data_IF_342357879422
#
_entry.id   IF_342357879422
#
_cell.length_a   1.000
_cell.length_b   1.000
_cell.length_c   1.000
_cell.angle_alpha   90.00
_cell.angle_beta   90.00
_cell.angle_gamma   90.00
#
_symmetry.space_group_name_H-M   'P 1'
#
loop_
_entity.id
_entity.type
_entity.pdbx_description
1 polymer ?
#
# COMPACT_ATOMS: atom_id res chain seq x y z
N UNK A 1 10.75 15.99 -42.41
CA UNK A 1 11.63 14.79 -42.58
C UNK A 1 11.92 14.18 -41.46
N UNK A 2 11.14 13.90 -40.52
CA UNK A 2 11.28 12.86 -39.37
C UNK A 2 11.96 11.75 -39.50
N UNK A 3 13.22 12.13 -38.86
CA UNK A 3 14.34 11.06 -38.31
C UNK A 3 13.61 9.87 -37.56
N UNK A 4 12.75 8.52 -38.08
CA UNK A 4 12.56 7.74 -36.86
C UNK A 4 14.02 6.74 -37.29
N UNK A 5 14.96 6.87 -36.20
CA UNK A 5 15.94 6.41 -36.27
C UNK A 5 15.76 4.89 -35.82
N UNK A 6 15.05 4.02 -36.63
CA UNK A 6 15.42 2.49 -36.63
C UNK A 6 16.13 2.24 -35.81
N UNK A 7 16.13 2.10 -34.70
CA UNK A 7 17.04 1.06 -33.67
C UNK A 7 17.71 -0.18 -34.79
N UNK A 8 18.78 -0.36 -34.75
CA UNK A 8 19.14 -1.59 -35.30
C UNK A 8 19.38 -2.61 -33.90
N UNK A 9 19.42 -3.70 -35.23
CA UNK A 9 19.13 -5.43 -34.02
C UNK A 9 20.21 -5.40 -33.07
N UNK A 10 21.34 -4.51 -33.59
CA UNK A 10 22.92 -4.47 -32.92
C UNK A 10 22.42 -3.86 -31.25
N UNK A 11 21.75 -2.35 -31.73
CA UNK A 11 21.75 -1.09 -30.51
C UNK A 11 20.23 -1.72 -30.05
N UNK A 12 19.65 -2.97 -30.08
CA UNK A 12 18.17 -3.47 -29.57
C UNK A 12 19.06 -4.40 -28.68
N UNK A 13 20.30 -5.30 -29.04
CA UNK A 13 20.91 -6.33 -28.00
C UNK A 13 21.68 -5.81 -27.21
N UNK A 14 22.15 -4.45 -27.50
CA UNK A 14 22.96 -4.31 -26.13
C UNK A 14 22.32 -3.37 -25.21
N UNK A 15 20.97 -2.91 -25.33
CA UNK A 15 20.47 -2.34 -24.57
C UNK A 15 19.72 -3.11 -23.94
N UNK A 16 18.70 -4.48 -24.59
CA UNK A 16 17.80 -5.57 -24.14
C UNK A 16 18.81 -6.33 -22.76
N UNK A 17 20.49 -6.43 -22.95
CA UNK A 17 21.27 -7.01 -22.20
C UNK A 17 21.52 -6.23 -21.01
N UNK A 18 21.82 -4.93 -20.99
CA UNK A 18 22.16 -3.63 -19.94
C UNK A 18 20.52 -3.84 -19.46
N UNK A 19 19.67 -3.59 -20.02
CA UNK A 19 18.15 -3.99 -19.15
C UNK A 19 18.03 -5.11 -18.48
N UNK A 20 18.30 -6.53 -18.77
CA UNK A 20 18.12 -7.80 -18.21
C UNK A 20 19.13 -7.53 -17.45
N UNK A 21 20.74 -7.25 -17.31
CA UNK A 21 21.64 -7.08 -16.24
C UNK A 21 21.22 -6.36 -15.16
N UNK A 22 20.79 -4.97 -15.28
CA UNK A 22 20.09 -4.04 -14.66
C UNK A 22 18.46 -4.76 -13.39
N UNK A 23 17.76 -5.69 -14.12
CA UNK A 23 16.54 -5.90 -13.57
C UNK A 23 17.07 -7.55 -12.68
N UNK A 24 18.18 -8.26 -13.04
CA UNK A 24 19.15 -9.00 -12.37
C UNK A 24 19.44 -8.30 -11.19
N UNK A 25 20.08 -7.60 -11.32
CA UNK A 25 21.08 -7.00 -10.05
C UNK A 25 19.70 -6.49 -8.86
N UNK A 26 18.79 -5.48 -9.28
CA UNK A 26 17.58 -5.21 -8.29
C UNK A 26 16.90 -6.45 -8.26
N UNK A 27 16.69 -7.47 -8.81
CA UNK A 27 16.35 -8.79 -8.31
C UNK A 27 17.12 -9.42 -6.95
N UNK A 28 18.19 -9.80 -7.49
CA UNK A 28 19.24 -10.20 -6.42
C UNK A 28 19.12 -9.17 -5.10
N UNK A 29 19.01 -7.94 -5.13
CA UNK A 29 19.09 -6.97 -4.21
C UNK A 29 17.32 -6.98 -3.34
N UNK A 30 16.43 -6.99 -4.29
CA UNK A 30 15.39 -7.52 -3.08
C UNK A 30 15.18 -8.86 -2.05
N UNK A 31 15.97 -10.07 -3.08
CA UNK A 31 16.09 -11.15 -2.20
C UNK A 31 17.23 -11.14 -1.21
N UNK A 32 18.05 -10.53 -1.43
CA UNK A 32 19.10 -10.08 -0.28
C UNK A 32 18.76 -9.21 0.82
N UNK A 33 17.72 -8.17 0.73
CA UNK A 33 17.53 -7.53 1.74
C UNK A 33 15.93 -8.12 2.69
N UNK A 34 15.49 -8.89 1.48
CA UNK A 34 14.37 -9.55 2.14
C UNK A 34 14.09 -10.87 3.88
N UNK A 35 15.39 -10.81 3.92
CA UNK A 35 15.52 -11.66 5.02
C UNK A 35 15.59 -10.75 6.38
N UNK A 36 16.15 -9.51 6.17
CA UNK A 36 16.82 -8.61 7.06
C UNK A 36 15.51 -7.67 7.22
N UNK A 37 15.06 -7.67 6.64
CA UNK A 37 13.66 -6.36 6.52
C UNK A 37 12.01 -7.64 7.03
N UNK A 38 11.94 -8.44 7.04
CA UNK A 38 11.62 -9.71 7.48
C UNK A 38 12.00 -9.79 9.34
N UNK A 39 12.94 -9.63 9.36
CA UNK A 39 13.92 -9.98 10.59
C UNK A 39 13.07 -8.68 11.66
N UNK A 40 13.81 -7.86 10.92
CA UNK A 40 13.17 -6.23 12.12
C UNK A 40 11.92 -5.97 11.96
N UNK A 41 11.30 -6.37 10.91
CA UNK A 41 9.41 -5.84 11.06
C UNK A 41 9.19 -7.18 11.89
N UNK A 42 9.03 -8.41 12.33
CA UNK A 42 8.77 -9.46 12.76
C UNK A 42 9.47 -9.04 14.39
N UNK A 43 10.29 -8.84 14.77
CA UNK A 43 11.14 -8.43 16.16
C UNK A 43 10.83 -7.13 16.51
N UNK A 44 10.59 -5.93 15.99
CA UNK A 44 10.94 -4.67 15.97
C UNK A 44 9.34 -3.91 15.90
N UNK A 45 9.11 -4.13 14.39
CA UNK A 45 7.47 -3.27 14.12
C UNK A 45 6.56 -3.80 14.45
N UNK A 46 6.03 -4.44 14.19
CA UNK A 46 4.92 -5.68 14.50
C UNK A 46 4.40 -5.33 15.63
N UNK A 47 5.18 -5.69 16.56
CA UNK A 47 4.84 -5.59 18.34
C UNK A 47 4.47 -4.08 18.21
N UNK A 48 5.26 -2.95 17.99
CA UNK A 48 4.85 -1.70 17.87
C UNK A 48 3.04 -1.34 17.42
N UNK A 49 3.03 -1.29 16.38
CA UNK A 49 1.81 -1.89 15.55
C UNK A 49 0.35 -2.15 16.42
N UNK A 50 1.06 -3.17 16.60
CA UNK A 50 0.15 -4.07 17.59
C UNK A 50 -0.62 -3.12 19.05
N UNK A 51 0.56 -2.69 19.64
CA UNK A 51 0.67 -1.85 20.81
C UNK A 51 -0.02 -0.14 19.96
N UNK A 52 0.43 0.28 19.44
CA UNK A 52 -0.57 1.13 18.91
C UNK A 52 -1.87 1.20 18.19
N UNK A 53 -2.22 -0.13 17.98
CA UNK A 53 -3.78 -0.13 17.34
C UNK A 53 -4.68 -0.87 18.37
N UNK A 54 -3.74 -1.65 19.63
CA UNK A 54 -4.44 -1.78 20.84
C UNK A 54 -4.75 -0.04 21.45
N UNK A 55 -4.12 0.99 21.82
CA UNK A 55 -4.24 2.13 22.24
C UNK A 55 -4.95 3.04 21.09
N UNK A 56 -5.10 3.30 20.04
CA UNK A 56 -6.12 3.90 19.06
C UNK A 56 -7.63 2.77 19.34
N UNK A 57 -7.79 1.69 19.72
CA UNK A 57 -9.09 0.91 20.10
C UNK A 57 -9.46 1.49 21.65
N UNK A 58 -8.43 1.61 22.09
CA UNK A 58 -8.60 2.30 23.87
C UNK A 58 -8.94 3.70 23.49
N UNK A 59 -8.26 4.80 22.94
CA UNK A 59 -9.08 5.64 21.92
C UNK A 59 -10.88 5.68 22.09
N UNK A 60 -10.80 4.95 20.74
CA UNK A 60 -12.11 4.81 20.96
C UNK A 60 -13.22 4.82 21.74
N UNK A 61 -12.69 3.82 23.07
CA UNK A 61 -13.42 3.55 24.29
C UNK A 61 -14.14 4.95 24.68
N UNK A 62 -12.36 5.39 25.15
CA UNK A 62 -12.43 6.59 25.62
C UNK A 62 -13.28 7.51 25.22
N UNK A 63 -13.60 7.88 24.01
CA UNK A 63 -13.98 8.85 23.30
C UNK A 63 -15.73 8.90 23.16
N UNK A 64 -15.85 7.39 23.30
CA UNK A 64 -17.52 7.08 23.33
C UNK A 64 -17.94 6.84 24.86
N UNK A 65 -17.00 6.87 25.87
CA UNK A 65 -17.44 7.00 26.88
C UNK A 65 -17.47 8.64 27.27
N UNK A 66 -16.61 9.23 27.45
CA UNK A 66 -16.84 11.20 27.16
C UNK A 66 -18.05 11.10 26.66
N UNK A 67 -18.18 11.00 25.22
CA UNK A 67 -19.62 11.06 24.75
C UNK A 67 -20.83 11.29 25.49
N UNK A 68 -21.15 9.88 26.48
CA UNK A 68 -21.76 9.56 26.83
C UNK A 68 -21.92 10.40 28.46
N UNK A 69 -20.63 10.19 29.15
CA UNK A 69 -20.69 10.64 31.04
C UNK A 69 -19.80 12.02 31.00
N UNK A 70 -19.35 12.57 30.17
CA UNK A 70 -17.93 13.54 30.55
C UNK A 70 -18.82 15.29 30.44
N UNK A 71 -19.86 15.12 30.58
CA UNK A 71 -20.76 16.27 30.71
C UNK A 71 -20.02 17.67 29.64
N UNK A 72 -20.00 16.93 28.46
CA UNK A 72 -19.12 17.53 26.66
C UNK A 72 -20.30 18.62 26.22
N UNK A 73 -20.17 19.56 25.82
CA UNK A 73 -20.78 20.57 25.31
C UNK A 73 -21.52 19.89 24.02
N UNK A 74 -22.33 20.20 23.02
CA UNK A 74 -22.05 19.92 21.86
C UNK A 74 -21.44 20.15 20.81
N UNK A 75 -20.74 21.22 20.38
CA UNK A 75 -19.38 21.22 19.59
C UNK A 75 -18.28 20.19 20.06
N UNK A 76 -18.42 19.83 21.69
CA UNK A 76 -17.02 18.66 22.02
C UNK A 76 -17.56 17.13 21.62
N UNK A 77 -18.50 17.15 22.15
CA UNK A 77 -19.23 15.79 20.82
C UNK A 77 -19.32 15.61 20.09
N UNK A 78 -19.77 16.58 19.20
CA UNK A 78 -19.96 16.27 16.96
C UNK A 78 -17.98 15.80 17.28
N UNK A 79 -17.14 17.01 17.98
CA UNK A 79 -15.83 16.14 17.54
C UNK A 79 -15.37 15.09 18.07
N UNK A 80 -15.78 14.89 19.10
CA UNK A 80 -15.16 13.35 19.50
C UNK A 80 -15.86 12.08 18.91
N UNK A 81 -17.54 12.50 18.55
CA UNK A 81 -17.90 11.42 17.61
C UNK A 81 -17.38 11.53 15.99
N UNK A 82 -16.48 12.55 15.39
CA UNK A 82 -15.64 12.79 14.22
C UNK A 82 -14.11 11.90 14.42
N UNK A 83 -13.64 12.03 15.82
CA UNK A 83 -12.85 10.98 16.11
C UNK A 83 -12.61 9.78 16.39
N UNK A 84 -14.09 8.71 16.90
CA UNK A 84 -14.45 7.79 17.15
C UNK A 84 -14.87 7.43 15.52
N UNK A 85 -15.48 7.73 15.19
CA UNK A 85 -15.52 7.47 13.25
C UNK A 85 -14.27 7.00 12.44
N UNK A 86 -13.65 8.21 12.93
CA UNK A 86 -11.64 7.97 12.12
C UNK A 86 -10.93 7.28 12.43
N UNK A 87 -10.83 6.50 14.14
CA UNK A 87 -10.07 5.84 14.79
C UNK A 87 -11.04 4.34 14.27
N UNK A 88 -11.80 4.29 14.52
CA UNK A 88 -12.75 3.76 13.93
C UNK A 88 -12.47 2.53 12.10
N UNK A 89 -12.35 4.10 11.58
CA UNK A 89 -12.78 3.35 9.96
C UNK A 89 -11.09 2.69 10.04
N UNK A 90 -10.44 3.47 10.43
CA UNK A 90 -8.78 3.26 10.37
C UNK A 90 -8.26 1.48 10.49
N UNK A 91 -8.95 1.38 12.11
CA UNK A 91 -8.69 -0.15 12.58
C UNK A 91 -9.29 -1.16 11.55
N UNK A 92 -11.05 -0.91 11.06
CA UNK A 92 -11.86 -1.40 10.31
C UNK A 92 -11.06 -1.92 8.70
N UNK A 93 -10.20 -0.26 8.22
CA UNK A 93 -9.56 -1.45 7.04
C UNK A 93 -8.50 -1.70 7.80
N UNK A 94 -7.92 -1.65 8.91
CA UNK A 94 -6.44 -2.43 9.11
C UNK A 94 -7.31 -4.12 9.25
N UNK A 95 -8.49 -3.90 9.88
CA UNK A 95 -9.13 -5.46 10.15
C UNK A 95 -9.70 -6.18 8.64
N UNK A 96 -9.53 -5.66 7.67
CA UNK A 96 -9.95 -5.92 6.23
C UNK A 96 -8.35 -6.55 5.38
N UNK A 97 -6.78 -6.25 5.84
CA UNK A 97 -5.90 -6.81 5.63
C UNK A 97 -5.62 -7.78 6.48
N UNK A 98 -5.41 -7.85 7.92
CA UNK A 98 -4.87 -8.79 9.06
C UNK A 98 -5.74 -8.72 9.97
N UNK A 99 -5.17 -9.40 10.83
CA UNK A 99 -6.30 -9.97 12.23
C UNK A 99 -6.02 -8.60 13.17
N UNK A 100 -7.16 -7.84 13.57
CA UNK A 100 -6.59 -7.22 14.94
C UNK A 100 -5.83 -7.55 15.85
N UNK A 101 -5.14 -6.95 16.90
CA UNK A 101 -4.34 -7.18 18.59
C UNK A 101 -5.71 -7.53 19.03
N UNK A 102 -4.40 -8.42 19.72
CA UNK A 102 -5.65 -9.02 20.92
C UNK A 102 -6.36 -8.17 21.59
N UNK A 103 -7.55 -8.44 22.09
CA UNK A 103 -8.73 -7.55 23.07
C UNK A 103 -9.45 -6.35 22.24
N UNK A 104 -8.85 -6.35 21.08
CA UNK A 104 -9.64 -5.14 19.93
C UNK A 104 -10.80 -6.42 19.25
N UNK A 105 -12.31 -5.65 19.13
CA UNK A 105 -13.29 -6.13 18.94
C UNK A 105 -13.72 -5.54 17.20
N UNK A 106 -13.90 -6.11 16.28
CA UNK A 106 -14.14 -5.72 15.09
C UNK A 106 -15.73 -5.29 14.86
N UNK A 107 -16.82 -6.41 15.36
CA UNK A 107 -18.07 -5.97 15.40
C UNK A 107 -18.47 -4.72 16.75
N UNK A 108 -17.70 -4.51 17.56
CA UNK A 108 -17.88 -3.17 18.29
C UNK A 108 -16.63 -2.37 17.70
N UNK A 109 -16.17 -2.17 16.56
CA UNK A 109 -15.98 -1.07 15.90
C UNK A 109 -17.30 -0.80 15.26
N UNK A 110 -17.77 -1.92 14.22
CA UNK A 110 -18.76 -1.33 13.89
C UNK A 110 -19.62 -0.68 14.39
N UNK A 111 -20.16 -0.84 15.39
CA UNK A 111 -20.97 -0.74 16.32
C UNK A 111 -20.86 0.88 16.92
N UNK A 112 -19.42 1.06 16.96
CA UNK A 112 -19.47 2.54 17.45
C UNK A 112 -19.08 3.38 16.27
N UNK A 113 -18.76 2.77 15.29
CA UNK A 113 -18.62 3.71 14.34
C UNK A 113 -20.41 4.01 13.59
N UNK A 114 -20.80 2.89 13.40
CA UNK A 114 -22.37 3.13 12.94
C UNK A 114 -23.29 4.34 14.23
N UNK A 115 -23.12 4.22 15.54
CA UNK A 115 -23.27 4.92 16.24
C UNK A 115 -23.30 6.93 16.18
N UNK A 116 -21.59 6.96 15.43
CA UNK A 116 -21.26 8.42 15.62
C UNK A 116 -21.26 8.66 14.60
N UNK A 117 -21.02 7.85 13.15
CA UNK A 117 -21.59 8.48 12.18
C UNK A 117 -22.75 8.48 11.78
N UNK A 118 -23.57 7.68 12.07
CA UNK A 118 -25.23 7.07 11.76
C UNK A 118 -25.62 6.46 10.60
N UNK A 119 -24.89 5.69 9.98
CA UNK A 119 -24.50 4.52 8.96
C UNK A 119 -23.82 3.72 9.32
N UNK A 120 -23.71 2.64 8.22
CA UNK A 120 -23.00 1.44 8.73
C UNK A 120 -21.92 1.60 7.73
N UNK A 121 -20.56 0.43 8.66
CA UNK A 121 -19.38 0.99 7.70
C UNK A 121 -19.09 0.04 6.41
N UNK A 122 -19.79 -1.17 6.25
CA UNK A 122 -19.78 -1.94 5.26
C UNK A 122 -20.89 -1.83 3.91
N UNK A 123 -21.67 -0.53 4.39
CA UNK A 123 -22.21 0.29 3.42
C UNK A 123 -21.64 1.34 2.34
N UNK A 124 -21.02 2.19 3.70
CA UNK A 124 -20.42 3.36 3.14
C UNK A 124 -19.03 2.84 2.28
N UNK A 125 -18.50 2.02 2.51
CA UNK A 125 -17.13 1.46 2.12
C UNK A 125 -18.02 0.70 0.71
N UNK A 126 -18.68 0.01 0.65
CA UNK A 126 -19.40 -0.28 -0.67
C UNK A 126 -19.88 0.94 -1.43
N UNK A 127 -20.94 2.14 -0.83
CA UNK A 127 -21.05 2.97 -1.76
C UNK A 127 -19.49 3.85 -2.33
N UNK A 128 -18.69 4.21 -1.42
CA UNK A 128 -17.25 4.83 -1.59
C UNK A 128 -16.53 4.08 -2.73
N UNK A 129 -16.32 2.74 -2.75
CA UNK A 129 -15.65 1.91 -3.27
C UNK A 129 -16.53 1.91 -5.21
N UNK A 130 -17.86 2.09 -5.28
CA UNK A 130 -19.02 2.37 -6.17
C UNK A 130 -18.05 3.78 -6.95
N UNK A 131 -17.96 3.94 -6.11
CA UNK A 131 -18.46 6.07 -6.27
C UNK A 131 -16.80 6.04 -6.95
N UNK A 132 -15.69 5.74 -6.63
CA UNK A 132 -14.54 6.06 -6.95
C UNK A 132 -14.08 5.21 -7.92
N UNK A 133 -14.44 3.92 -8.56
CA UNK A 133 -14.45 3.32 -9.33
C UNK A 133 -15.25 3.53 -10.63
N UNK A 134 -15.93 4.32 -10.61
CA UNK A 134 -16.97 5.29 -11.75
C UNK A 134 -16.15 6.15 -11.89
N UNK A 135 -15.67 7.19 -11.04
CA UNK A 135 -14.44 8.20 -11.43
C UNK A 135 -13.51 7.47 -12.21
N UNK A 136 -12.80 6.79 -11.18
CA UNK A 136 -11.09 6.73 -11.81
C UNK A 136 -12.09 5.94 -13.02
N UNK A 137 -12.97 4.88 -13.62
CA UNK A 137 -13.19 4.46 -14.74
C UNK A 137 -13.34 5.53 -15.88
N UNK A 138 -14.35 6.83 -15.41
CA UNK A 138 -14.40 7.66 -16.37
C UNK A 138 -12.90 8.53 -16.60
N UNK A 139 -12.14 8.50 -15.43
CA UNK A 139 -10.99 9.62 -15.63
C UNK A 139 -9.90 8.93 -16.64
N UNK A 140 -9.84 7.38 -16.43
CA UNK A 140 -8.85 6.18 -17.40
C UNK A 140 -9.40 5.81 -19.08
N UNK A 141 -10.91 6.10 -18.84
CA UNK A 141 -11.29 5.94 -19.97
C UNK A 141 -11.37 4.29 -20.36
N UNK A 142 -11.44 3.46 -19.09
CA UNK A 142 -12.02 2.39 -18.97
C UNK A 142 -13.31 2.23 -18.22
N UNK A 143 -13.37 0.76 -18.66
CA UNK A 143 -15.10 0.66 -18.34
C UNK A 143 -14.50 -0.31 -16.50
N UNK A 144 -15.50 -0.19 -15.81
CA UNK A 144 -15.04 -0.55 -14.17
C UNK A 144 -15.42 -1.92 -13.88
N UNK A 145 -15.83 -2.87 -14.84
CA UNK A 145 -15.32 -4.62 -14.92
C UNK A 145 -13.40 -4.00 -15.77
N UNK A 146 -12.99 -3.54 -16.27
CA UNK A 146 -11.68 -4.14 -16.66
C UNK A 146 -11.03 -3.29 -15.08
N UNK A 147 -11.08 -2.03 -14.75
CA UNK A 147 -10.42 -2.26 -13.86
C UNK A 147 -10.69 -2.74 -12.51
N UNK A 148 -11.28 -3.08 -12.41
CA UNK A 148 -11.84 -4.73 -11.47
C UNK A 148 -11.15 -6.09 -11.53
N UNK A 149 -10.21 -5.81 -12.86
CA UNK A 149 -9.56 -7.47 -13.71
C UNK A 149 -7.94 -6.52 -13.17
N UNK A 150 -7.69 -5.66 -13.47
CA UNK A 150 -5.99 -4.81 -13.21
C UNK A 150 -5.70 -5.50 -12.10
N UNK A 151 -4.26 -5.67 -11.76
CA UNK A 151 -3.29 -5.19 -10.79
C UNK A 151 -3.56 -3.84 -10.09
N UNK A 152 -3.00 -4.06 -9.22
CA UNK A 152 -2.30 -2.88 -8.71
C UNK A 152 -1.18 -1.93 -9.34
N UNK A 153 -0.23 -3.19 -9.73
CA UNK A 153 0.96 -2.76 -10.40
C UNK A 153 0.68 -2.12 -12.12
N UNK A 154 -0.17 -2.62 -12.32
CA UNK A 154 -0.94 -2.35 -14.19
C UNK A 154 -1.30 -0.90 -13.66
N UNK A 155 -2.43 -0.76 -12.63
CA UNK A 155 -2.62 0.73 -12.18
C UNK A 155 -2.07 1.75 -12.35
N UNK A 156 -0.87 1.28 -11.53
CA UNK A 156 0.08 2.37 -10.80
C UNK A 156 0.93 2.88 -12.07
N UNK A 157 0.99 1.89 -13.23
CA UNK A 157 1.63 2.54 -14.30
C UNK A 157 1.04 3.51 -15.08
N UNK A 158 -0.12 2.66 -15.42
CA UNK A 158 -0.94 3.59 -16.52
C UNK A 158 -0.83 4.87 -15.54
N UNK A 159 -1.37 4.84 -14.57
CA UNK A 159 -1.81 6.35 -13.92
C UNK A 159 0.09 7.24 -14.01
N UNK A 160 0.86 6.87 -13.89
CA UNK A 160 1.99 7.91 -13.55
C UNK A 160 2.71 8.04 -15.39
N UNK A 161 2.49 6.82 -15.74
CA UNK A 161 2.68 7.52 -17.51
C UNK A 161 2.11 8.15 -18.51
N UNK A 162 0.75 8.37 -18.10
CA UNK A 162 -0.20 9.30 -18.72
C UNK A 162 -0.64 10.25 -18.00
N UNK A 163 -0.45 11.01 -16.15
CA UNK A 163 -0.89 11.98 -15.75
C UNK A 163 -0.03 12.75 -14.85
N UNK A 164 0.36 13.72 -14.91
CA UNK A 164 1.94 14.63 -14.17
C UNK A 164 1.26 14.06 -12.47
N UNK A 165 1.68 14.62 -11.49
CA UNK A 165 2.08 14.50 -10.12
C UNK A 165 0.93 14.64 -9.34
N UNK A 166 0.14 15.76 -9.69
CA UNK A 166 -1.07 16.35 -8.92
C UNK A 166 -2.37 15.31 -9.42
N UNK A 167 -2.56 15.24 -10.67
CA UNK A 167 -3.57 13.88 -10.90
C UNK A 167 -3.74 12.35 -10.89
N UNK A 168 -1.69 12.16 -10.69
CA UNK A 168 -1.93 11.01 -10.73
C UNK A 168 -1.88 10.48 -8.95
N UNK A 169 -2.19 11.30 -7.83
CA UNK A 169 -2.34 11.74 -6.29
C UNK A 169 -3.66 10.86 -6.33
N UNK A 170 -4.53 11.75 -7.03
CA UNK A 170 -5.92 11.55 -6.88
C UNK A 170 -6.26 11.01 -7.35
N UNK A 171 -5.83 10.43 -8.75
CA UNK A 171 -6.39 8.81 -9.40
C UNK A 171 -6.04 7.45 -8.43
N UNK A 172 -4.56 7.58 -7.59
CA UNK A 172 -4.28 6.91 -6.57
C UNK A 172 -5.14 6.63 -5.59
N UNK A 173 -5.80 7.85 -4.75
CA UNK A 173 -6.46 7.84 -3.49
C UNK A 173 -7.87 7.27 -4.51
N UNK A 174 -8.49 6.88 -5.19
CA UNK A 174 -9.56 6.61 -6.07
C UNK A 174 -8.79 5.28 -6.16
N UNK A 175 -8.04 4.38 -6.61
CA UNK A 175 -7.36 3.65 -7.02
C UNK A 175 -6.96 2.49 -5.68
N UNK A 176 -6.46 3.15 -4.88
CA UNK A 176 -7.06 2.42 -3.34
C UNK A 176 -7.60 2.31 -2.58
N UNK A 177 -9.19 3.18 -2.66
CA UNK A 177 -10.19 2.86 -2.55
C UNK A 177 -10.91 1.16 -3.38
N UNK A 178 -11.02 1.67 -4.22
CA UNK A 178 -11.34 0.66 -5.30
C UNK A 178 -9.95 -0.54 -5.12
N UNK A 179 -9.10 -0.68 -4.55
CA UNK A 179 -8.29 -1.73 -4.39
C UNK A 179 -8.44 -2.15 -3.16
N UNK A 180 -9.06 -1.54 -2.06
CA UNK A 180 -9.02 -2.10 -0.67
C UNK A 180 -9.17 -3.51 -0.99
N UNK A 181 -8.37 -4.16 0.15
CA UNK A 181 -8.67 -6.02 0.21
C UNK A 181 -10.09 -6.52 0.21
N UNK A 182 -10.35 -7.11 -0.73
CA UNK A 182 -11.60 -8.07 -0.36
C UNK A 182 -11.04 -9.26 0.52
N UNK A 183 -9.97 -9.61 0.49
CA UNK A 183 -9.46 -10.99 1.84
C UNK A 183 -8.30 -10.17 2.08
N UNK A 184 -8.50 -11.12 3.15
CA UNK A 184 -6.67 -10.47 3.78
C UNK A 184 -5.30 -10.82 3.15
N UNK A 185 -4.82 -10.57 3.29
CA UNK A 185 -3.51 -10.25 2.77
C UNK A 185 -2.44 -11.75 2.77
N UNK A 186 -2.92 -12.89 3.93
CA UNK A 186 -2.30 -13.92 3.72
C UNK A 186 -2.83 -14.51 3.12
N UNK A 187 -4.57 -14.50 2.54
CA UNK A 187 -5.11 -15.16 1.77
C UNK A 187 -4.97 -14.72 0.10
N UNK A 188 -4.43 -13.67 -0.19
CA UNK A 188 -3.88 -13.02 -1.15
C UNK A 188 -2.75 -13.28 -1.51
N UNK A 189 -1.73 -13.46 -0.84
CA UNK A 189 -0.25 -14.18 -0.81
C UNK A 189 -0.59 -15.08 -1.14
N UNK A 190 -1.26 -16.40 -0.49
CA UNK A 190 -1.83 -17.95 -0.83
C UNK A 190 -1.91 -17.88 -2.12
N UNK A 191 -3.18 -17.06 -2.72
CA UNK A 191 -3.46 -17.07 -3.98
C UNK A 191 -1.80 -16.37 -5.21
N UNK A 192 -1.48 -15.59 -4.61
CA UNK A 192 -0.27 -14.67 -5.37
C UNK A 192 0.52 -16.38 -5.61
N UNK A 193 1.36 -17.01 -4.70
CA UNK A 193 1.83 -18.41 -4.59
C UNK A 193 1.70 -19.12 -5.44
N UNK A 194 0.47 -19.34 -5.52
CA UNK A 194 -0.58 -20.46 -5.83
C UNK A 194 -0.43 -19.94 -7.86
N UNK A 195 -0.30 -18.73 -8.11
CA UNK A 195 -0.65 -18.23 -9.63
C UNK A 195 1.15 -18.71 -9.89
N UNK A 196 1.70 -17.77 -9.63
CA UNK A 196 3.30 -18.21 -9.50
C UNK A 196 3.78 -19.81 -9.71
N UNK A 197 3.43 -20.49 -9.50
CA UNK A 197 3.39 -21.64 -9.02
C UNK A 197 3.17 -22.24 -10.34
N UNK A 198 1.88 -22.28 -10.78
CA UNK A 198 1.22 -22.18 -12.02
C UNK A 198 2.11 -21.78 -13.48
N UNK A 199 2.31 -20.81 -12.98
CA UNK A 199 3.28 -19.75 -14.26
C UNK A 199 4.68 -21.00 -14.30
N UNK A 200 5.17 -20.98 -13.17
CA UNK A 200 6.93 -21.61 -13.31
C UNK A 200 6.49 -22.93 -13.93
N UNK A 201 5.79 -23.94 -13.86
CA UNK A 201 5.29 -25.15 -14.17
C UNK A 201 4.64 -24.97 -15.83
N UNK A 202 4.32 -23.93 -16.06
CA UNK A 202 4.09 -23.47 -17.30
C UNK A 202 5.58 -23.15 -18.35
N UNK A 203 6.26 -22.53 -17.93
CA UNK A 203 7.84 -21.84 -18.28
C UNK A 203 8.33 -23.19 -18.56
N UNK A 204 8.88 -23.67 -17.25
CA UNK A 204 9.27 -24.96 -17.38
C UNK A 204 9.17 -26.34 -18.40
N UNK A 205 8.23 -26.10 -18.87
CA UNK A 205 7.34 -27.02 -20.00
C UNK A 205 7.88 -27.06 -21.47
N UNK A 206 8.20 -25.45 -21.40
CA UNK A 206 8.67 -24.49 -22.32
C UNK A 206 10.53 -24.24 -22.91
N UNK A 207 11.06 -24.92 -21.94
CA UNK A 207 12.54 -24.22 -21.74
C UNK A 207 13.82 -25.25 -22.66
N UNK A 208 14.10 -24.45 -23.84
CA UNK A 208 15.26 -24.85 -24.23
C UNK A 208 16.14 -23.59 -24.31
N UNK A 209 16.73 -23.31 -22.86
CA UNK A 209 17.66 -22.11 -22.57
C UNK A 209 18.98 -22.28 -23.47
N UNK A 210 19.24 -21.39 -24.41
CA UNK A 210 20.00 -21.01 -25.41
C UNK A 210 20.84 -20.00 -25.14
N UNK A 211 20.96 -19.18 -24.34
CA UNK A 211 21.65 -18.01 -23.44
C UNK A 211 23.09 -18.29 -22.54
N UNK A 212 22.98 -19.20 -21.91
CA UNK A 212 24.02 -19.75 -20.61
C UNK A 212 25.19 -19.92 -21.70
N UNK A 213 25.09 -20.10 -23.25
CA UNK A 213 25.81 -20.59 -23.85
C UNK A 213 26.53 -19.69 -24.43
N UNK A 214 26.38 -18.04 -24.26
CA UNK A 214 26.20 -16.67 -24.96
C UNK A 214 27.00 -16.04 -24.59
N UNK A 215 28.18 -16.24 -23.80
CA UNK A 215 28.88 -15.25 -23.34
C UNK A 215 29.95 -15.15 -24.08
N UNK A 216 31.08 -13.41 -23.96
CA UNK A 216 31.56 -13.21 -25.01
C UNK A 216 32.65 -13.56 -26.26
N UNK A 217 30.42 -14.08 -27.14
CA UNK A 217 30.82 -14.26 -28.22
C UNK A 217 30.75 -13.22 -29.15
N UNK A 218 31.43 -12.97 -30.03
CA UNK A 218 30.92 -11.86 -31.26
C UNK A 218 29.76 -12.80 -31.98
N UNK A 219 28.46 -12.48 -31.45
CA UNK A 219 27.17 -12.83 -32.48
C UNK A 219 27.11 -12.22 -33.76
N UNK A 220 27.37 -13.45 -35.02
CA UNK A 220 26.79 -12.64 -36.20
C UNK A 220 25.57 -12.13 -36.39
N UNK A 221 25.52 -10.85 -37.18
CA UNK A 221 24.33 -9.92 -37.51
C UNK A 221 23.06 -10.85 -37.93
N UNK A 222 23.45 -12.29 -38.29
CA UNK A 222 22.41 -13.16 -38.87
C UNK A 222 21.37 -13.67 -37.86
N UNK A 223 22.30 -13.65 -36.41
CA UNK A 223 21.58 -14.00 -35.29
C UNK A 223 21.16 -13.80 -34.10
N UNK A 224 21.13 -12.21 -34.91
CA UNK A 224 21.06 -11.55 -33.88
C UNK A 224 19.25 -11.72 -33.30
N UNK A 225 18.36 -11.49 -34.56
CA UNK A 225 16.85 -11.63 -34.27
C UNK A 225 16.45 -12.66 -33.70
N UNK A 226 17.15 -13.76 -33.91
CA UNK A 226 17.02 -15.20 -32.64
C UNK A 226 17.44 -14.82 -31.48
N UNK A 227 18.41 -14.01 -31.11
CA UNK A 227 18.75 -13.75 -29.74
C UNK A 227 18.29 -12.24 -28.96
N UNK A 228 17.68 -11.66 -29.55
CA UNK A 228 16.81 -10.65 -29.17
C UNK A 228 15.82 -11.19 -28.39
N UNK A 229 15.05 -11.84 -29.54
CA UNK A 229 13.72 -13.03 -28.97
C UNK A 229 13.92 -13.42 -28.11
N UNK A 230 15.18 -14.14 -27.61
CA UNK A 230 15.42 -14.66 -25.88
C UNK A 230 15.50 -13.76 -25.18
N UNK A 231 16.45 -12.89 -25.65
CA UNK A 231 16.54 -12.05 -24.56
C UNK A 231 14.93 -11.46 -23.90
N UNK A 232 14.12 -10.88 -24.92
CA UNK A 232 13.10 -10.28 -24.74
C UNK A 232 12.12 -11.14 -23.69
N UNK A 233 12.08 -12.51 -24.39
CA UNK A 233 11.51 -13.31 -23.09
C UNK A 233 12.54 -13.97 -21.86
N UNK A 234 13.51 -13.54 -21.85
CA UNK A 234 14.18 -13.92 -20.38
C UNK A 234 13.87 -12.31 -19.73
N UNK A 235 13.78 -11.46 -20.30
CA UNK A 235 13.55 -9.91 -19.96
C UNK A 235 12.16 -10.22 -18.87
N UNK A 236 11.15 -10.70 -19.93
CA UNK A 236 9.62 -10.43 -19.48
C UNK A 236 9.60 -11.57 -17.80
N UNK A 237 10.27 -12.43 -18.29
CA UNK A 237 10.63 -13.47 -16.90
C UNK A 237 11.38 -12.70 -15.37
N UNK A 238 12.26 -12.24 -15.91
CA UNK A 238 13.17 -11.26 -14.98
C UNK A 238 11.91 -10.73 -14.41
N UNK A 239 10.80 -9.56 -15.28
CA UNK A 239 10.03 -8.50 -14.68
C UNK A 239 8.72 -9.27 -13.83
N UNK A 240 8.36 -10.34 -14.50
CA UNK A 240 7.50 -11.01 -13.75
C UNK A 240 7.95 -11.70 -11.91
N UNK A 241 9.49 -12.27 -12.00
CA UNK A 241 9.88 -12.89 -11.06
C UNK A 241 9.85 -11.23 -9.79
N UNK A 242 10.37 -9.67 -10.35
CA UNK A 242 10.25 -8.83 -9.79
C UNK A 242 8.68 -8.46 -9.35
N UNK A 243 8.18 -8.59 -10.12
CA UNK A 243 6.37 -8.25 -10.14
C UNK A 243 6.25 -9.15 -8.61
N UNK A 244 6.45 -10.27 -8.96
CA UNK A 244 5.57 -11.42 -7.72
C UNK A 244 6.53 -11.14 -6.20
N UNK A 245 8.01 -11.10 -6.07
CA UNK A 245 8.67 -10.68 -5.41
C UNK A 245 8.37 -8.91 -4.60
N UNK A 246 7.99 -8.13 -5.34
CA UNK A 246 7.50 -7.11 -4.62
C UNK A 246 5.75 -7.00 -4.57
N UNK A 247 4.49 -7.65 -5.16
CA UNK A 247 3.75 -7.77 -4.63
C UNK A 247 3.31 -8.58 -3.25
N UNK A 248 4.07 -9.58 -3.36
CA UNK A 248 4.37 -10.19 -2.24
C UNK A 248 4.77 -9.94 -0.64
N UNK A 249 6.29 -8.67 -1.35
CA UNK A 249 6.54 -7.97 -0.21
C UNK A 249 5.01 -6.88 0.27
N UNK A 250 5.45 -6.28 -0.21
CA UNK A 250 3.55 -5.52 -0.10
C UNK A 250 2.94 -6.52 1.17
N UNK A 251 1.71 -7.35 0.19
CA UNK A 251 1.08 -8.28 1.27
C UNK A 251 1.56 -8.72 2.62
N UNK A 252 2.90 -9.29 2.39
CA UNK A 252 3.31 -9.39 3.69
C UNK A 252 3.40 -8.56 4.90
N UNK A 253 3.58 -7.50 4.77
CA UNK A 253 4.30 -6.62 5.08
C UNK A 253 3.10 -5.49 5.79
N UNK A 254 1.97 -5.31 5.01
CA UNK A 254 0.96 -4.77 5.22
C UNK A 254 1.05 -3.25 4.22
N UNK A 255 1.73 -3.30 3.48
CA UNK A 255 2.38 -1.72 2.85
C UNK A 255 1.12 -1.32 1.97
N UNK A 256 1.19 -0.21 1.68
CA UNK A 256 0.18 0.32 0.11
C UNK A 256 0.76 -0.36 -1.13
N UNK A 257 -0.33 -1.17 -1.67
CA UNK A 257 -0.59 -1.91 -2.89
C UNK A 257 0.37 -0.89 -4.01
N UNK A 258 0.26 0.85 -4.25
CA UNK A 258 0.39 1.58 -5.06
C UNK A 258 1.98 2.00 -4.47
N UNK A 259 2.31 1.77 -3.18
CA UNK A 259 3.62 2.55 -2.69
C UNK A 259 4.89 1.58 -3.51
N UNK A 260 5.82 2.69 -4.13
CA UNK A 260 7.11 2.30 -4.91
C UNK A 260 8.39 2.22 -3.84
N UNK A 261 8.81 0.89 -3.73
CA UNK A 261 10.05 0.56 -3.21
C UNK A 261 11.44 0.63 -3.75
N UNK A 262 12.34 1.21 -3.35
CA UNK A 262 13.84 0.92 -3.86
C UNK A 262 14.30 -0.18 -2.65
N UNK A 263 15.10 -1.14 -2.83
CA UNK A 263 15.57 -1.78 -2.21
C UNK A 263 16.66 -1.31 -1.56
N UNK A 264 17.44 -0.10 -1.89
CA UNK A 264 18.41 0.73 -1.24
C UNK A 264 18.04 1.16 -0.25
N UNK A 265 16.76 2.35 -0.25
CA UNK A 265 16.71 2.84 0.71
C UNK A 265 15.90 1.92 2.00
N UNK A 266 15.07 1.40 1.61
CA UNK A 266 13.95 0.07 2.43
C UNK A 266 13.97 0.12 4.00
N UNK A 267 15.19 -0.26 4.23
CA UNK A 267 15.75 -0.78 5.30
C UNK A 267 15.84 0.25 6.05
N UNK A 268 16.39 1.87 6.05
CA UNK A 268 16.41 3.22 6.52
C UNK A 268 14.64 3.82 6.64
N UNK A 269 13.89 3.58 5.77
CA UNK A 269 12.94 4.28 5.75
C UNK A 269 12.24 3.07 6.88
N UNK A 270 12.48 2.01 6.95
CA UNK A 270 11.66 0.92 8.17
C UNK A 270 12.22 1.31 9.38
N UNK A 271 13.85 1.82 9.24
CA UNK A 271 14.08 2.54 10.92
C UNK A 271 12.91 3.76 11.02
N UNK A 272 13.03 4.73 9.89
CA UNK A 272 12.60 5.67 10.14
C UNK A 272 11.15 5.91 11.00
N UNK A 273 10.16 4.81 10.31
CA UNK A 273 9.02 4.16 10.41
C UNK A 273 8.54 3.94 12.33
N UNK A 274 9.63 3.15 12.26
CA UNK A 274 9.95 2.33 13.87
C UNK A 274 10.25 4.06 14.45
N UNK A 275 10.95 3.99 14.53
CA UNK A 275 11.05 5.57 15.22
C UNK A 275 9.72 6.71 15.60
N UNK A 276 9.60 6.79 14.21
CA UNK A 276 7.69 7.49 14.19
C UNK A 276 6.90 6.92 15.33
N UNK A 277 6.70 6.03 14.60
CA UNK A 277 5.92 4.79 15.52
C UNK A 277 6.19 4.70 17.27
N UNK A 278 7.48 4.50 17.23
CA UNK A 278 7.74 4.58 18.84
C UNK A 278 7.63 6.23 19.49
N UNK A 279 7.68 7.01 18.77
CA UNK A 279 6.93 8.48 19.19
C UNK A 279 5.80 8.49 19.58
N UNK A 280 5.07 8.15 18.47
CA UNK A 280 3.53 8.24 18.57
C UNK A 280 3.17 7.46 19.46
N UNK A 281 3.40 6.16 19.96
CA UNK A 281 2.92 5.42 20.83
C UNK A 281 2.92 6.27 22.40
N UNK A 282 4.51 7.26 22.87
CA UNK A 282 4.59 7.18 23.68
C UNK A 282 3.99 8.62 23.97
N UNK A 283 3.40 9.27 23.25
CA UNK A 283 2.62 10.61 22.96
C UNK A 283 0.90 9.91 23.00
N UNK A 284 0.34 8.98 22.36
CA UNK A 284 -0.59 8.08 22.69
C UNK A 284 -0.85 7.80 24.23
N UNK A 285 0.68 7.41 24.84
CA UNK A 285 -0.03 6.30 26.40
C UNK A 285 0.11 7.56 27.20
N UNK A 286 0.46 8.61 26.50
CA UNK A 286 0.48 10.12 27.65
C UNK A 286 -0.84 10.72 27.77
N UNK A 287 -1.50 10.87 26.74
CA UNK A 287 -2.54 11.12 26.39
C UNK A 287 -3.91 10.49 27.06
N UNK A 288 -4.05 9.00 26.72
CA UNK A 288 -4.54 8.26 27.50
C UNK A 288 -4.65 7.74 28.97
N UNK A 289 -3.48 8.44 29.38
CA UNK A 289 -3.37 8.26 30.69
C UNK A 289 -4.18 9.12 31.25
N UNK A 290 -4.03 10.69 31.10
CA UNK A 290 -4.83 12.20 31.15
C UNK A 290 -6.21 11.88 31.51
N UNK A 291 -7.09 10.89 30.11
CA UNK A 291 -7.97 11.10 29.72
C UNK A 291 -8.96 10.83 30.93
N UNK A 292 -8.24 9.61 31.93
CA UNK A 292 -9.22 9.89 33.17
C UNK A 292 -9.63 11.10 34.15
N UNK A 293 -9.26 12.07 33.80
CA UNK A 293 -9.71 13.24 34.20
C UNK A 293 -10.28 13.66 33.41
N UNK A 294 -11.87 14.43 33.51
CA UNK A 294 -12.56 14.77 32.44
C UNK A 294 -12.08 16.23 31.86
N UNK A 295 -11.29 17.27 33.14
CA UNK A 295 -11.06 18.59 32.76
C UNK A 295 -9.78 18.37 31.92
N UNK A 296 -8.82 17.60 32.06
CA UNK A 296 -7.78 17.76 30.95
C UNK A 296 -8.25 17.05 29.69
N UNK A 297 -9.21 16.11 29.71
CA UNK A 297 -9.40 15.51 28.38
C UNK A 297 -10.67 16.58 27.44
N UNK A 298 -11.00 17.62 28.22
CA UNK A 298 -11.86 18.60 27.79
C UNK A 298 -10.67 19.90 27.58
N UNK A 299 -9.52 20.11 27.92
CA UNK A 299 -8.98 20.58 27.46
C UNK A 299 -7.99 20.51 26.57
N UNK A 300 -7.66 19.26 26.32
CA UNK A 300 -7.00 18.34 25.26
C UNK A 300 -7.97 18.38 24.10
N UNK A 301 -8.87 17.99 24.24
CA UNK A 301 -10.16 18.63 23.23
C UNK A 301 -10.22 19.19 22.19
N UNK A 302 -10.21 20.82 23.25
CA UNK A 302 -10.04 22.19 22.84
C UNK A 302 -9.04 22.34 22.09
N UNK A 303 -7.38 21.96 22.77
CA UNK A 303 -6.72 22.24 22.15
C UNK A 303 -6.27 21.19 20.88
N UNK A 304 -6.81 20.57 20.19
CA UNK A 304 -6.98 19.54 19.27
C UNK A 304 -7.64 20.50 18.03
N UNK A 305 -8.92 21.01 18.47
CA UNK A 305 -9.72 21.55 17.82
C UNK A 305 -9.35 22.95 17.27
N UNK A 306 -8.84 23.85 18.13
CA UNK A 306 -7.70 24.69 17.86
C UNK A 306 -6.76 24.52 16.80
N UNK A 307 -5.93 23.33 16.53
CA UNK A 307 -4.71 22.99 15.65
C UNK A 307 -5.50 22.48 14.28
N UNK A 308 -6.54 21.89 14.78
CA UNK A 308 -7.27 21.68 13.22
C UNK A 308 -7.81 22.42 12.55
N UNK A 309 -8.64 23.45 12.87
CA UNK A 309 -9.01 24.87 12.53
C UNK A 309 -7.89 25.75 11.96
N UNK A 310 -6.71 26.02 12.48
CA UNK A 310 -5.37 26.42 11.96
C UNK A 310 -4.54 25.87 11.00
N UNK A 311 -4.99 24.47 10.71
CA UNK A 311 -3.94 23.59 9.82
C UNK A 311 -5.26 24.45 8.60
N UNK A 312 -6.65 24.19 8.84
CA UNK A 312 -7.53 24.43 7.68
C UNK A 312 -7.43 26.13 7.31
N UNK A 313 -6.73 27.01 7.91
CA UNK A 313 -6.69 28.58 8.24
C UNK A 313 -5.45 28.63 7.14
N UNK A 314 -4.29 27.20 7.37
CA UNK A 314 -3.24 27.59 6.65
C UNK A 314 -3.41 26.74 4.67
N UNK A 315 -4.21 25.93 5.08
CA UNK A 315 -4.50 25.49 3.65
C UNK A 315 -5.09 26.35 2.60
N UNK A 316 -6.31 27.34 3.51
CA UNK A 316 -7.15 28.19 2.47
C UNK A 316 -6.48 29.16 2.14
N UNK A 317 -5.09 29.68 2.95
CA UNK A 317 -3.90 30.31 2.30
C UNK A 317 -3.64 30.32 1.59
N UNK A 318 -2.78 28.61 1.06
CA UNK A 318 -1.95 28.44 0.30
C UNK A 318 -2.03 28.38 -1.22
#
# INVERSE_FOLDING_TARGET
>A
MSKESFESQRELFERLQERLASERDRLAQWQSIEADYQRKYTETLRPLEEKLNQLRYKLVLCFDHAYKEMGLSKAEREFVSELVTEFSEELLVLATKSELPAGCDTARLKTLYKKHRGSDYDANLAELTESAGQELADALDLDVADLASMSPMQLLQIIQDQYDDEDAEELLEYARVVKIPAVTNDVAWQALQEAEQVRLAQSTANDESMIDLLGDRDIPDDELDSVNASLILELDEVLSQLQFAEEGFKLRYELDVFATFDPDTVMGELDDDIKDIQEYIQELEHEIMQFSDESLLKAWIKAMRREVAAMERREDRS
#
